data_IF_323632840852
#
_entry.id   IF_323632840852
#
_cell.length_a   1.000
_cell.length_b   1.000
_cell.length_c   1.000
_cell.angle_alpha   90.00
_cell.angle_beta   90.00
_cell.angle_gamma   90.00
#
_symmetry.space_group_name_H-M   'P 1'
#
loop_
_entity.id
_entity.type
_entity.pdbx_description
1 polymer ?
#
# COMPACT_ATOMS: atom_id res chain seq x y z
N UNK A 1 -5.10 0.77 -1.34
CA UNK A 1 -5.34 0.90 -0.11
C UNK A 1 -4.11 1.53 0.64
N UNK A 2 -2.98 0.90 0.99
CA UNK A 2 -2.13 1.99 1.63
C UNK A 2 -1.56 3.41 1.18
N UNK A 3 -0.94 3.17 -0.16
CA UNK A 3 -1.02 4.18 -0.85
C UNK A 3 -1.80 4.96 -1.14
N UNK A 4 -3.11 4.96 -1.26
CA UNK A 4 -4.19 5.95 -1.59
C UNK A 4 -4.45 6.23 -0.08
N UNK A 5 -3.78 5.85 1.14
CA UNK A 5 -3.86 6.64 2.64
C UNK A 5 -2.50 7.70 3.06
N UNK A 6 -1.57 7.11 2.13
CA UNK A 6 -0.62 7.48 2.32
C UNK A 6 -0.77 9.06 1.28
N UNK A 7 -1.05 8.83 0.53
CA UNK A 7 -1.18 10.14 -0.94
C UNK A 7 -2.63 10.67 -0.35
N UNK A 8 -3.76 10.36 0.37
CA UNK A 8 -4.84 11.55 0.79
C UNK A 8 -4.05 12.28 2.04
N UNK A 9 -3.49 12.13 3.07
CA UNK A 9 -2.67 11.77 4.16
C UNK A 9 -2.10 13.22 3.77
N UNK A 10 -0.82 13.74 2.67
CA UNK A 10 -0.28 14.43 2.33
C UNK A 10 -1.02 15.27 1.28
N UNK A 11 -2.10 15.40 1.39
CA UNK A 11 -3.10 16.35 0.59
C UNK A 11 -3.21 16.30 -0.73
N UNK A 12 -3.56 15.06 -1.46
CA UNK A 12 -4.03 14.44 -2.35
C UNK A 12 -5.11 14.17 -2.55
N UNK A 13 -6.22 14.18 -3.50
CA UNK A 13 -7.60 13.90 -4.12
C UNK A 13 -6.72 12.60 -4.83
N UNK A 14 -8.29 11.50 -4.60
CA UNK A 14 -7.39 10.25 -4.49
C UNK A 14 -8.52 9.33 -5.28
N UNK A 15 -8.92 9.31 -6.44
CA UNK A 15 -9.60 7.84 -6.64
C UNK A 15 -8.93 6.28 -6.48
N UNK A 16 -9.86 5.54 -5.90
CA UNK A 16 -9.57 4.34 -5.61
C UNK A 16 -10.45 3.38 -6.61
N UNK A 17 -10.00 2.86 -7.56
CA UNK A 17 -10.61 1.87 -8.36
C UNK A 17 -10.37 0.48 -7.71
N UNK A 18 -11.16 -0.13 -7.77
CA UNK A 18 -11.49 -1.76 -7.48
C UNK A 18 -12.31 -2.73 -8.84
N UNK A 19 -12.05 -3.12 -8.98
CA UNK A 19 -12.69 -4.65 -10.27
C UNK A 19 -13.56 -5.03 -9.29
N UNK A 20 -13.35 -5.82 -8.16
CA UNK A 20 -14.64 -6.16 -7.39
C UNK A 20 -15.70 -5.47 -6.72
N UNK A 21 -16.38 -5.73 -6.05
CA UNK A 21 -17.39 -5.45 -5.24
C UNK A 21 -16.60 -4.97 -3.70
N UNK A 22 -15.53 -5.24 -3.53
CA UNK A 22 -14.92 -4.52 -2.13
C UNK A 22 -13.28 -4.56 -2.64
N UNK A 23 -12.97 -3.66 -1.57
CA UNK A 23 -11.66 -3.22 -1.71
C UNK A 23 -10.65 -4.19 -0.81
N UNK A 24 -9.37 -4.77 -1.12
CA UNK A 24 -8.36 -5.40 -0.79
C UNK A 24 -8.84 -6.99 -0.08
N UNK A 25 -9.46 -7.45 -0.93
CA UNK A 25 -10.25 -8.87 -1.27
C UNK A 25 -8.91 -9.92 -1.23
N UNK A 26 -7.69 -9.50 -1.79
CA UNK A 26 -6.36 -10.13 -1.76
C UNK A 26 -5.61 -10.24 -0.63
N UNK A 27 -5.78 -9.30 0.36
CA UNK A 27 -5.05 -9.38 1.24
C UNK A 27 -5.61 -10.64 2.35
N UNK A 28 -7.05 -11.41 2.06
CA UNK A 28 -7.24 -12.08 3.22
C UNK A 28 -6.64 -13.55 2.61
N UNK A 29 -6.09 -13.81 1.61
CA UNK A 29 -5.21 -15.22 0.74
C UNK A 29 -3.54 -14.67 0.74
N UNK A 30 -3.08 -13.76 1.29
CA UNK A 30 -1.93 -13.40 1.86
C UNK A 30 -1.05 -13.71 3.07
N UNK A 31 -0.08 -14.34 2.74
CA UNK A 31 1.00 -15.09 3.90
C UNK A 31 0.29 -16.45 4.78
N UNK A 32 -0.34 -16.94 3.60
CA UNK A 32 -1.09 -18.24 4.54
C UNK A 32 -2.80 -17.83 5.56
N UNK A 33 -2.91 -16.30 5.17
CA UNK A 33 -3.96 -15.96 6.14
C UNK A 33 -3.25 -14.87 6.79
N UNK A 34 -2.18 -15.19 7.35
CA UNK A 34 -1.55 -14.11 8.13
C UNK A 34 -1.26 -12.21 7.57
N UNK A 35 -1.08 -12.20 6.36
CA UNK A 35 -0.90 -11.32 5.50
C UNK A 35 1.00 -10.58 6.30
N UNK A 36 1.78 -11.29 5.92
CA UNK A 36 3.05 -10.98 5.61
C UNK A 36 2.68 -9.39 5.67
N UNK A 37 3.50 -8.32 6.49
CA UNK A 37 3.41 -6.86 6.34
C UNK A 37 4.98 -6.26 5.56
N UNK A 38 5.66 -7.20 5.84
CA UNK A 38 7.34 -6.74 5.29
C UNK A 38 8.48 -7.35 6.48
N UNK A 39 9.62 -7.16 5.92
CA UNK A 39 10.71 -7.72 6.41
C UNK A 39 11.68 -7.15 6.84
N UNK A 40 12.03 -7.05 8.12
CA UNK A 40 13.34 -6.04 8.56
C UNK A 40 14.86 -6.59 8.17
N UNK A 41 14.95 -7.67 7.59
CA UNK A 41 15.91 -7.99 6.81
C UNK A 41 16.13 -7.46 5.55
N UNK A 42 15.68 -6.28 5.33
CA UNK A 42 15.47 -5.78 3.74
C UNK A 42 17.17 -5.12 3.46
N UNK A 43 17.65 -5.53 2.58
CA UNK A 43 18.72 -4.56 1.76
C UNK A 43 18.52 -4.96 0.64
N UNK A 44 19.00 -4.54 -0.52
CA UNK A 44 19.41 -4.78 -1.81
C UNK A 44 19.59 -5.55 -2.35
N UNK A 45 20.48 -6.70 -1.62
CA UNK A 45 20.91 -7.82 -1.98
C UNK A 45 19.63 -8.92 -2.06
N UNK A 46 18.86 -8.78 -1.42
CA UNK A 46 17.18 -9.44 -1.12
C UNK A 46 16.81 -9.30 -2.69
N UNK A 47 16.81 -8.56 -3.49
CA UNK A 47 16.44 -8.42 -4.94
C UNK A 47 17.17 -8.64 -5.90
N UNK A 48 16.12 -9.02 -6.75
CA UNK A 48 16.95 -9.09 -8.18
C UNK A 48 16.42 -7.62 -8.92
N UNK A 49 16.97 -6.88 -9.29
CA UNK A 49 16.93 -5.21 -10.04
C UNK A 49 18.11 -5.94 -11.09
N UNK A 50 17.26 -4.95 -12.07
CA UNK A 50 18.55 -4.61 -13.42
C UNK A 50 18.55 -3.33 -12.76
N UNK A 51 18.40 -2.69 -11.77
CA UNK A 51 18.95 -0.90 -11.32
C UNK A 51 18.87 -0.86 -10.01
N UNK A 52 19.85 -1.54 -9.36
CA UNK A 52 20.13 -1.36 -8.20
C UNK A 52 20.17 -0.69 -7.08
N UNK A 53 21.06 0.23 -8.11
CA UNK A 53 21.66 2.33 -7.04
C UNK A 53 20.18 2.18 -7.26
N UNK A 54 18.43 1.90 -7.91
CA UNK A 54 17.22 2.51 -7.75
C UNK A 54 16.50 2.57 -6.90
N UNK A 55 17.08 0.62 -6.26
CA UNK A 55 16.49 -0.02 -5.67
C UNK A 55 17.14 0.34 -4.44
N UNK A 56 17.73 0.54 -3.70
CA UNK A 56 18.50 0.94 -2.98
C UNK A 56 17.82 2.65 -2.38
N UNK A 57 18.31 3.25 -3.42
CA UNK A 57 17.51 4.86 -3.20
C UNK A 57 15.83 4.20 -2.80
N UNK A 58 15.06 3.56 -3.30
CA UNK A 58 13.18 3.03 -2.89
C UNK A 58 13.46 2.66 -1.05
N UNK A 59 14.26 1.42 -0.97
CA UNK A 59 14.39 1.34 0.36
C UNK A 59 15.06 2.10 1.29
N UNK A 60 15.45 2.74 1.20
CA UNK A 60 16.16 3.80 2.10
C UNK A 60 15.51 4.95 2.20
N UNK A 61 14.22 4.68 1.44
CA UNK A 61 12.76 6.42 1.70
C UNK A 61 12.13 5.41 2.30
N UNK A 62 11.66 4.31 2.42
CA UNK A 62 10.50 3.55 3.14
C UNK A 62 10.87 2.38 3.85
N UNK A 63 11.34 1.85 4.84
CA UNK A 63 12.43 0.57 5.68
C UNK A 63 11.21 -0.12 6.21
N UNK A 64 11.17 -1.43 7.19
CA UNK A 64 10.68 -1.76 7.78
C UNK A 64 9.93 -0.87 9.23
N UNK A 65 11.14 -0.06 9.93
CA UNK A 65 10.32 0.38 10.85
C UNK A 65 9.08 1.84 10.27
N UNK A 66 9.23 2.59 9.68
CA UNK A 66 8.38 3.10 8.55
C UNK A 66 6.84 2.45 8.22
N UNK A 67 6.88 1.07 7.69
CA UNK A 67 6.05 -0.15 7.56
C UNK A 67 5.50 -0.26 9.14
N UNK A 68 5.87 -0.65 9.94
CA UNK A 68 5.67 -0.32 11.43
C UNK A 68 4.71 0.58 11.65
N UNK A 69 5.09 2.12 11.53
CA UNK A 69 4.49 3.39 12.08
C UNK A 69 3.87 3.23 11.38
N UNK A 70 3.33 3.26 9.89
CA UNK A 70 2.31 3.13 9.40
C UNK A 70 0.84 2.33 9.64
N UNK A 71 1.61 1.23 10.03
CA UNK A 71 0.27 0.32 10.47
C UNK A 71 -0.23 0.59 12.10
N UNK A 72 0.91 0.74 13.15
CA UNK A 72 0.63 1.42 14.30
C UNK A 72 -0.32 2.67 14.28
N UNK A 73 -0.11 3.78 13.25
CA UNK A 73 -0.83 4.99 13.03
C UNK A 73 -2.09 5.17 12.56
N UNK A 74 -2.97 3.34 12.01
CA UNK A 74 -3.89 2.61 12.02
C UNK A 74 -4.65 2.26 12.91
N UNK A 75 -4.09 1.88 13.72
CA UNK A 75 -4.38 1.08 15.20
C UNK A 75 -4.11 -0.14 14.85
N UNK A 76 -3.44 -0.73 13.78
CA UNK A 76 -2.63 -2.17 14.03
C UNK A 76 -1.28 -2.49 14.59
N UNK A 77 -1.46 -3.18 15.72
CA UNK A 77 -0.04 -3.50 16.28
C UNK A 77 0.59 -4.83 15.62
N UNK A 78 1.90 -4.35 15.46
CA UNK A 78 2.49 -5.30 14.24
C UNK A 78 3.63 -6.02 15.32
N UNK A 79 4.26 -7.70 14.86
CA UNK A 79 5.30 -8.44 16.09
C UNK A 79 5.74 -8.92 14.70
N UNK A 80 7.37 -8.88 14.85
CA UNK A 80 8.40 -9.54 14.32
C UNK A 80 8.73 -11.32 14.61
N UNK A 81 8.41 -12.21 13.53
CA UNK A 81 8.60 -13.28 13.51
C UNK A 81 9.41 -13.73 12.40
N UNK A 82 10.81 -14.75 12.69
CA UNK A 82 11.61 -15.01 11.83
C UNK A 82 12.12 -13.79 10.17
N UNK A 83 12.13 -12.65 11.04
CA UNK A 83 12.36 -11.77 10.27
C UNK A 83 11.10 -10.72 9.51
N UNK A 84 10.16 -11.60 9.35
CA UNK A 84 9.34 -11.56 8.70
C UNK A 84 7.91 -9.92 9.84
N UNK A 85 7.13 -9.58 9.22
CA UNK A 85 6.42 -8.72 9.85
C UNK A 85 4.85 -9.18 9.91
N UNK A 86 4.26 -9.38 10.97
CA UNK A 86 2.95 -9.79 10.97
C UNK A 86 2.43 -8.87 12.00
N UNK A 87 0.71 -9.25 11.83
CA UNK A 87 -0.49 -8.58 12.88
C UNK A 87 0.00 -9.57 13.78
N UNK A 88 -0.62 -8.89 14.97
CA UNK A 88 -0.03 -9.42 16.10
C UNK A 88 -1.65 -10.52 16.26
N UNK A 89 -2.53 -10.43 16.04
CA UNK A 89 -3.61 -11.23 15.84
C UNK A 89 -3.57 -12.33 14.61
N UNK A 90 -2.24 -12.67 14.21
CA UNK A 90 -1.81 -13.26 12.89
C UNK A 90 -3.35 -13.93 11.89
N UNK A 91 -4.33 -12.45 11.50
CA UNK A 91 -5.14 -12.70 10.89
C UNK A 91 -4.77 -11.38 9.85
N UNK A 92 -5.10 -11.87 8.18
CA UNK A 92 -4.91 -10.93 7.37
C UNK A 92 -5.88 -9.97 7.15
N UNK A 93 -7.51 -10.56 7.60
CA UNK A 93 -8.35 -9.79 8.32
C UNK A 93 -8.51 -8.45 9.22
N UNK A 94 -7.31 -8.81 9.98
CA UNK A 94 -6.98 -7.89 11.03
C UNK A 94 -6.41 -6.34 9.80
N UNK A 95 -5.55 -6.98 9.33
CA UNK A 95 -5.10 -5.86 8.54
C UNK A 95 -5.95 -5.19 7.71
N UNK A 96 -7.10 -5.75 7.04
CA UNK A 96 -7.94 -5.27 5.68
C UNK A 96 -9.07 -4.22 6.38
N UNK A 97 -9.05 -4.56 7.49
CA UNK A 97 -10.17 -4.05 8.52
C UNK A 97 -9.67 -2.70 8.87
N UNK A 98 -8.20 -2.14 9.46
CA UNK A 98 -7.82 -1.32 9.57
C UNK A 98 -7.69 -0.28 8.47
N UNK A 99 -7.29 -1.25 7.15
CA UNK A 99 -7.22 -0.28 6.14
C UNK A 99 -8.36 0.12 5.20
N UNK A 100 -9.23 -0.84 5.53
CA UNK A 100 -10.68 -0.08 5.24
C UNK A 100 -11.17 0.80 5.91
N UNK A 101 -11.19 0.57 7.45
CA UNK A 101 -11.63 2.09 7.94
C UNK A 101 -10.55 3.13 7.64
N UNK A 102 -9.63 3.53 7.80
CA UNK A 102 -8.96 4.26 7.69
C UNK A 102 -9.19 4.59 5.94
N UNK A 103 -9.82 3.87 5.13
CA UNK A 103 -10.12 4.58 4.00
C UNK A 103 -11.44 5.52 3.60
N UNK A 104 -12.16 4.56 4.60
CA UNK A 104 -13.81 5.01 4.72
C UNK A 104 -13.83 6.40 5.61
N UNK A 105 -12.86 6.52 6.15
CA UNK A 105 -12.54 7.69 7.36
C UNK A 105 -11.92 9.42 6.86
N UNK A 106 -11.60 8.78 5.43
CA UNK A 106 -10.21 9.98 4.98
C UNK A 106 -11.62 10.40 3.59
N UNK A 107 -11.76 11.44 3.94
CA UNK A 107 -12.56 11.88 2.86
C UNK A 107 -12.32 12.32 1.49
N UNK A 108 -10.88 12.78 1.42
CA UNK A 108 -9.79 12.45 0.02
C UNK A 108 -9.81 11.37 -0.55
N UNK A 109 -10.27 10.35 0.08
CA UNK A 109 -10.74 8.77 -0.89
C UNK A 109 -11.95 8.70 -1.51
N UNK A 110 -12.18 8.59 -2.75
CA UNK A 110 -13.39 7.98 -3.22
C UNK A 110 -13.06 6.69 -3.65
N UNK A 111 -13.94 5.77 -3.05
CA UNK A 111 -13.46 4.39 -3.81
C UNK A 111 -14.94 4.21 -4.57
N UNK A 112 -14.00 3.48 -6.01
CA UNK A 112 -15.09 3.18 -7.29
C UNK A 112 -14.88 1.25 -7.19
N UNK A 113 -15.77 0.85 -6.60
CA UNK A 113 -16.11 -0.39 -7.15
C UNK A 113 -16.56 -0.88 -8.61
N UNK A 114 -16.24 -2.31 -8.33
CA UNK A 114 -16.49 -3.05 -9.68
C UNK A 114 -16.58 -2.13 -11.01
N UNK A 115 -15.35 -1.32 -10.65
CA UNK A 115 -14.44 -0.86 -11.91
C UNK A 115 -13.47 -1.25 -12.02
N UNK A 116 -13.16 -2.22 -13.21
CA UNK A 116 -12.14 -2.47 -14.04
C UNK A 116 -11.22 -1.48 -14.60
N UNK A 117 -9.88 -1.28 -14.49
CA UNK A 117 -8.99 -0.33 -15.36
C UNK A 117 -8.15 -1.10 -16.20
N UNK A 118 -9.13 -1.21 -17.66
CA UNK A 118 -8.44 -2.27 -18.64
C UNK A 118 -7.10 -1.33 -19.46
N UNK A 119 -6.87 -0.08 -19.69
CA UNK A 119 -5.61 0.30 -19.67
C UNK A 119 -5.21 1.97 -18.99
N UNK A 120 -4.10 2.14 -19.01
CA UNK A 120 -3.68 3.76 -19.14
C UNK A 120 -3.19 3.93 -19.84
N UNK A 121 -3.23 5.00 -20.26
CA UNK A 121 -2.70 5.82 -21.02
C UNK A 121 -1.90 7.28 -20.80
N UNK A 122 -0.80 7.21 -21.29
CA UNK A 122 -0.43 8.57 -21.09
C UNK A 122 -0.19 9.74 -21.73
N UNK A 123 -1.07 10.52 -21.53
CA UNK A 123 -1.42 11.96 -22.20
C UNK A 123 -0.15 12.86 -22.12
N UNK A 124 0.82 12.84 -23.61
CA UNK A 124 1.74 13.63 -23.63
C UNK A 124 0.69 15.16 -23.76
N UNK A 125 1.25 16.23 -22.55
CA UNK A 125 0.73 17.47 -22.47
C UNK A 125 1.12 18.53 -24.06
N UNK A 126 0.08 18.33 -24.61
CA UNK A 126 0.14 18.87 -26.24
C UNK A 126 0.37 20.69 -24.83
N UNK A 127 1.46 21.33 -25.24
CA UNK A 127 1.41 22.68 -24.54
C UNK A 127 0.18 23.89 -25.39
N UNK A 128 -0.99 24.17 -24.50
CA UNK A 128 -1.92 25.02 -24.61
C UNK A 128 -1.28 26.52 -24.60
N UNK A 129 -0.86 27.01 -26.31
CA UNK A 129 -0.71 28.16 -26.39
C UNK A 129 -1.69 28.89 -26.13
N UNK A 130 -1.80 29.47 -24.77
CA UNK A 130 -2.76 30.30 -24.74
C UNK A 130 -2.72 32.01 -25.75
N UNK A 131 -3.51 31.64 -26.84
CA UNK A 131 -3.83 32.66 -27.45
C UNK A 131 -4.40 34.18 -27.01
#
# INVERSE_FOLDING_TARGET
MAAAIWAARNGAEVELFEGNDRVGKKILSTGNGKCNLGNVELGPEKYFSSQPERLEQFLGKFNADDTIAFFHSLGLLVKQKNGGLYPVSEQAASVLDVLRYAIEREPAIQVRTQCRIDRIERQTRRNKLLL
#
